data_IF_906103324872
#
_entry.id   IF_906103324872
#
_cell.length_a   1.000
_cell.length_b   1.000
_cell.length_c   1.000
_cell.angle_alpha   90.00
_cell.angle_beta   90.00
_cell.angle_gamma   90.00
#
_symmetry.space_group_name_H-M   'P 1'
#
loop_
_entity.id
_entity.type
_entity.pdbx_description
1 polymer ?
#
# COMPACT_ATOMS: atom_id res chain seq x y z
N UNK A 1 32.35 67.71 37.96
CA UNK A 1 33.16 68.14 36.67
C UNK A 1 32.61 67.55 35.47
N UNK A 2 32.47 68.08 34.59
CA UNK A 2 31.54 67.14 33.10
C UNK A 2 32.25 66.13 32.42
N UNK A 3 31.82 65.26 32.34
CA UNK A 3 32.57 64.51 30.99
C UNK A 3 31.72 64.39 30.18
N UNK A 4 32.60 65.33 29.30
CA UNK A 4 31.46 66.21 27.92
C UNK A 4 31.53 64.49 26.80
N UNK A 5 30.22 64.90 26.47
CA UNK A 5 29.90 63.68 25.27
C UNK A 5 30.52 64.14 23.83
N UNK A 6 31.18 63.20 23.43
CA UNK A 6 31.63 63.42 21.93
C UNK A 6 30.91 62.10 21.26
N UNK A 7 29.51 62.50 20.99
CA UNK A 7 28.45 61.86 19.62
C UNK A 7 29.27 61.50 18.61
N UNK A 8 29.18 59.71 18.73
CA UNK A 8 29.72 58.98 17.28
C UNK A 8 28.50 58.69 16.93
N UNK A 9 28.47 59.42 15.85
CA UNK A 9 27.46 58.85 14.95
C UNK A 9 28.11 57.16 13.98
N UNK A 10 26.83 56.47 13.56
CA UNK A 10 27.92 55.40 12.88
C UNK A 10 27.76 55.70 11.69
N UNK A 11 28.81 55.33 10.88
CA UNK A 11 29.45 55.79 9.56
C UNK A 11 29.00 54.50 8.93
N UNK A 12 27.78 54.69 8.12
CA UNK A 12 27.58 54.49 6.68
C UNK A 12 27.53 52.94 6.23
N UNK A 13 26.55 52.44 6.34
CA UNK A 13 26.07 51.03 5.46
C UNK A 13 25.52 51.65 3.70
N UNK A 14 27.13 52.47 3.46
CA UNK A 14 26.67 52.70 2.04
C UNK A 14 28.25 52.25 1.05
N UNK A 15 27.84 51.34 0.96
CA UNK A 15 28.60 50.89 -0.28
C UNK A 15 28.85 48.82 -0.96
N UNK A 16 27.55 48.60 -0.46
CA UNK A 16 27.29 47.01 -1.06
C UNK A 16 26.21 47.22 -1.89
N UNK A 17 26.01 47.99 -2.30
CA UNK A 17 25.28 47.64 -4.00
C UNK A 17 25.68 48.12 -5.23
N UNK A 18 26.25 46.37 -5.08
CA UNK A 18 26.82 45.88 -6.38
C UNK A 18 25.47 46.31 -7.60
N UNK A 19 25.76 46.99 -8.27
CA UNK A 19 24.77 47.58 -9.21
C UNK A 19 24.80 46.20 -10.80
N UNK A 20 23.55 45.57 -10.17
CA UNK A 20 23.08 43.76 -10.92
C UNK A 20 23.03 44.64 -11.89
N UNK A 21 23.68 45.10 -13.48
CA UNK A 21 23.47 44.68 -14.49
C UNK A 21 21.93 44.07 -15.11
N UNK A 22 20.82 44.87 -15.70
CA UNK A 22 19.84 44.43 -16.31
C UNK A 22 20.34 43.86 -18.08
N UNK A 23 21.45 42.76 -18.10
CA UNK A 23 22.04 42.52 -19.02
C UNK A 23 21.51 40.86 -19.70
N UNK A 24 20.68 41.11 -20.93
CA UNK A 24 20.62 39.83 -21.91
C UNK A 24 19.76 38.74 -20.82
N UNK A 25 18.45 38.44 -20.62
CA UNK A 25 18.07 36.96 -20.29
C UNK A 25 17.84 36.61 -22.27
N UNK A 26 18.69 36.53 -22.47
CA UNK A 26 19.05 35.41 -23.80
C UNK A 26 17.65 34.24 -23.90
N UNK A 27 16.87 34.47 -24.21
CA UNK A 27 15.57 33.43 -23.92
C UNK A 27 16.00 32.54 -25.57
N UNK A 28 17.37 31.55 -24.80
CA UNK A 28 17.47 30.61 -25.71
C UNK A 28 16.07 29.70 -26.29
N UNK A 29 15.55 29.43 -27.02
CA UNK A 29 14.61 28.37 -26.96
C UNK A 29 14.63 27.22 -26.19
N UNK A 30 13.80 26.78 -25.47
CA UNK A 30 14.34 25.63 -25.16
C UNK A 30 14.33 24.63 -26.11
N UNK A 31 15.61 24.19 -26.25
CA UNK A 31 16.33 22.72 -26.86
C UNK A 31 15.15 21.92 -26.74
N UNK A 32 14.40 21.50 -27.42
CA UNK A 32 13.89 20.20 -27.96
C UNK A 32 14.30 19.38 -27.95
N UNK A 33 15.29 18.27 -26.89
CA UNK A 33 16.40 17.31 -27.73
C UNK A 33 15.27 16.28 -27.89
N UNK A 34 16.13 16.27 -29.10
CA UNK A 34 15.40 14.48 -30.30
C UNK A 34 15.49 13.81 -28.61
N UNK A 35 14.20 13.63 -28.06
CA UNK A 35 14.06 12.14 -27.07
C UNK A 35 14.68 11.07 -28.42
N UNK A 36 15.25 10.11 -27.78
CA UNK A 36 16.06 9.03 -28.82
C UNK A 36 14.71 7.95 -28.92
N UNK A 37 14.12 7.34 -30.06
CA UNK A 37 13.44 6.35 -30.17
C UNK A 37 13.34 5.36 -29.02
N UNK A 38 14.71 5.04 -28.60
CA UNK A 38 14.08 4.03 -27.10
C UNK A 38 13.52 5.04 -26.07
N UNK A 39 14.10 6.03 -25.93
CA UNK A 39 13.08 6.83 -24.77
C UNK A 39 11.71 6.81 -24.75
N UNK A 40 11.57 7.01 -26.37
CA UNK A 40 10.15 7.33 -26.64
C UNK A 40 9.43 6.00 -26.10
N UNK A 41 9.72 4.99 -27.20
CA UNK A 41 9.40 3.58 -26.35
C UNK A 41 8.84 3.12 -24.74
N UNK A 42 10.07 3.65 -24.36
CA UNK A 42 9.67 3.49 -22.60
C UNK A 42 8.81 4.23 -22.06
N UNK A 43 8.72 5.33 -22.52
CA UNK A 43 7.28 6.48 -22.20
C UNK A 43 6.78 5.84 -22.79
N UNK A 44 6.04 5.19 -23.35
CA UNK A 44 4.77 4.86 -24.11
C UNK A 44 4.47 3.46 -23.12
N UNK A 45 5.49 2.83 -22.89
CA UNK A 45 5.61 1.16 -22.37
C UNK A 45 5.12 2.07 -20.75
N UNK A 46 5.74 3.00 -19.92
CA UNK A 46 5.18 3.52 -18.90
C UNK A 46 3.85 3.83 -18.53
N UNK A 47 2.90 4.43 -19.97
CA UNK A 47 2.23 4.96 -19.81
C UNK A 47 1.03 4.28 -20.45
N UNK A 48 1.05 2.64 -20.90
CA UNK A 48 0.36 2.06 -20.85
C UNK A 48 0.99 0.96 -19.45
N UNK A 49 1.32 0.68 -18.92
CA UNK A 49 1.32 0.06 -17.29
C UNK A 49 0.81 1.02 -16.45
N UNK A 50 1.04 2.46 -16.41
CA UNK A 50 0.11 3.59 -15.58
C UNK A 50 -1.36 3.18 -15.70
N UNK A 51 -1.66 3.01 -17.09
CA UNK A 51 -3.21 3.03 -17.39
C UNK A 51 -4.16 1.62 -16.69
N UNK A 52 -3.22 0.72 -16.75
CA UNK A 52 -3.27 -0.71 -16.45
C UNK A 52 -3.30 -1.13 -14.87
N UNK A 53 -2.36 -0.81 -14.12
CA UNK A 53 -2.19 -0.82 -12.83
C UNK A 53 -2.53 0.53 -11.99
N UNK A 54 -2.82 2.00 -12.52
CA UNK A 54 -2.99 2.99 -11.69
C UNK A 54 -1.84 3.22 -11.16
N UNK A 55 -1.51 4.34 -9.97
CA UNK A 55 -0.73 4.98 -9.50
C UNK A 55 0.34 4.22 -8.26
N UNK A 56 1.29 4.95 -7.76
CA UNK A 56 2.21 3.94 -6.96
C UNK A 56 1.78 3.53 -5.70
N UNK A 57 0.81 4.98 -5.31
CA UNK A 57 0.47 4.38 -4.17
C UNK A 57 -1.32 3.50 -4.20
N UNK A 58 -1.73 3.84 -5.36
CA UNK A 58 -2.84 2.69 -5.54
C UNK A 58 -2.59 1.10 -5.23
N UNK A 59 -1.56 1.34 -6.50
CA UNK A 59 -0.68 -0.21 -6.38
C UNK A 59 -0.09 -0.80 -5.29
N UNK A 60 0.41 0.04 -4.21
CA UNK A 60 0.97 -0.50 -3.23
C UNK A 60 -0.24 -0.48 -2.06
N UNK A 61 -1.39 0.24 -1.95
CA UNK A 61 -2.41 -0.12 -1.12
C UNK A 61 -3.40 -1.15 -1.61
N UNK A 62 -3.41 -1.56 -2.99
CA UNK A 62 -3.75 -3.24 -3.75
C UNK A 62 -3.46 -4.19 -3.21
N UNK A 63 -2.00 -4.22 -3.25
CA UNK A 63 -0.80 -5.44 -2.64
C UNK A 63 -0.87 -5.32 -0.68
N UNK A 64 -2.21 -4.42 -0.23
CA UNK A 64 -1.36 -4.31 0.92
C UNK A 64 -0.12 -4.25 1.75
N UNK A 65 0.56 -3.79 1.14
CA UNK A 65 1.89 -3.67 1.29
C UNK A 65 2.14 -2.41 2.52
N UNK A 66 3.10 -2.32 3.05
CA UNK A 66 3.19 -1.35 3.75
C UNK A 66 4.77 -0.10 2.91
N UNK A 67 5.16 1.18 2.93
CA UNK A 67 5.48 1.79 2.19
C UNK A 67 7.00 0.57 2.41
N UNK A 68 7.89 0.93 3.77
CA UNK A 68 8.52 -0.15 3.66
C UNK A 68 9.33 -1.26 3.20
N UNK A 69 7.89 -2.34 3.00
CA UNK A 69 8.22 -3.85 2.49
C UNK A 69 8.14 -3.74 1.16
N UNK A 70 7.32 -2.49 0.48
CA UNK A 70 7.22 -2.10 -0.96
C UNK A 70 8.70 -1.81 -1.69
N UNK A 71 9.31 -0.67 -0.63
CA UNK A 71 10.78 -0.52 -1.17
C UNK A 71 11.44 -1.71 -1.25
N UNK A 72 11.13 -2.00 0.07
CA UNK A 72 12.23 -3.78 -0.11
C UNK A 72 12.31 -4.68 -1.29
N UNK A 73 10.90 -4.73 -1.67
CA UNK A 73 10.46 -5.66 -2.79
C UNK A 73 11.21 -5.38 -4.02
N UNK A 74 11.03 -3.85 -4.30
CA UNK A 74 11.92 -2.64 -5.40
C UNK A 74 13.43 -2.57 -5.23
N UNK A 75 13.53 -2.99 -4.62
CA UNK A 75 15.33 -2.56 -3.58
C UNK A 75 15.74 -1.24 -3.91
N UNK A 76 14.64 -0.22 -3.35
CA UNK A 76 14.35 1.12 -3.82
C UNK A 76 14.94 1.59 -2.22
N UNK A 77 15.59 2.62 -2.14
CA UNK A 77 15.67 3.78 -1.01
C UNK A 77 13.98 4.11 -0.48
N UNK A 78 14.04 4.26 1.00
CA UNK A 78 12.36 5.19 1.12
C UNK A 78 12.18 6.49 0.40
N UNK A 79 13.32 7.08 0.70
CA UNK A 79 13.89 8.46 0.22
C UNK A 79 13.08 8.59 -1.18
N UNK A 80 13.96 8.16 -2.23
CA UNK A 80 12.92 7.82 -3.52
C UNK A 80 11.83 7.58 -4.04
N UNK A 81 11.24 6.54 -3.00
CA UNK A 81 9.76 6.02 -3.28
C UNK A 81 8.65 7.66 -2.77
N UNK A 82 9.35 7.95 -1.96
CA UNK A 82 8.33 8.94 -1.39
C UNK A 82 8.61 10.05 -1.92
N UNK A 83 10.06 10.67 -2.79
CA UNK A 83 9.71 11.54 -3.89
C UNK A 83 8.80 11.00 -5.12
N UNK A 84 8.56 10.14 -5.56
CA UNK A 84 7.96 9.37 -6.42
C UNK A 84 6.78 9.53 -6.62
N UNK A 85 6.73 9.41 -5.21
CA UNK A 85 4.88 9.34 -5.06
C UNK A 85 4.48 11.40 -5.22
N UNK A 86 5.15 11.72 -5.37
CA UNK A 86 4.77 13.12 -5.18
C UNK A 86 5.03 13.78 -6.72
N UNK A 87 5.42 13.08 -7.43
CA UNK A 87 6.13 13.03 -8.53
C UNK A 87 6.05 12.03 -9.62
N UNK A 88 5.33 11.56 -10.11
CA UNK A 88 5.18 10.00 -10.40
C UNK A 88 6.10 10.31 -11.88
N UNK A 89 6.56 11.67 -12.46
CA UNK A 89 7.07 11.47 -13.88
C UNK A 89 8.89 11.72 -13.36
N UNK A 90 9.11 11.61 -12.43
CA UNK A 90 10.48 10.88 -11.96
C UNK A 90 10.55 10.07 -11.66
N UNK A 91 9.82 8.69 -11.93
CA UNK A 91 10.07 7.85 -11.95
C UNK A 91 10.65 6.52 -12.53
N UNK A 92 11.94 6.09 -12.67
CA UNK A 92 12.11 5.43 -13.78
C UNK A 92 11.21 4.40 -14.64
N UNK A 93 11.56 4.05 -15.21
CA UNK A 93 10.67 3.08 -16.15
C UNK A 93 10.49 1.52 -15.69
N UNK A 94 11.92 1.58 -15.44
CA UNK A 94 11.83 0.05 -14.78
C UNK A 94 10.69 -0.10 -13.57
N UNK A 95 10.94 1.21 -12.86
CA UNK A 95 10.42 0.81 -11.68
C UNK A 95 8.80 0.40 -11.75
N UNK A 96 8.26 1.26 -12.86
CA UNK A 96 6.76 0.50 -13.29
C UNK A 96 6.62 -0.57 -13.85
N UNK A 97 7.53 -1.00 -14.81
CA UNK A 97 8.27 -2.48 -14.57
C UNK A 97 8.00 -3.54 -14.28
N UNK A 98 8.70 -3.33 -12.94
CA UNK A 98 8.65 -4.07 -11.44
C UNK A 98 7.32 -3.80 -10.48
N UNK A 99 6.96 -2.90 -10.67
CA UNK A 99 4.94 -3.06 -10.31
C UNK A 99 4.48 -3.47 -10.89
N UNK A 100 4.27 -3.40 -12.05
CA UNK A 100 3.27 -4.25 -13.15
C UNK A 100 3.68 -5.84 -12.86
N UNK A 101 4.60 -6.25 -12.98
CA UNK A 101 5.34 -7.84 -12.55
C UNK A 101 4.54 -7.88 -10.76
N UNK A 102 4.75 -7.52 -9.81
CA UNK A 102 4.29 -7.40 -8.81
C UNK A 102 2.88 -7.46 -8.79
N UNK A 103 2.10 -6.30 -9.16
CA UNK A 103 0.71 -6.20 -8.77
C UNK A 103 0.11 -7.80 -9.52
N UNK A 104 0.62 -8.66 -11.14
CA UNK A 104 0.38 -9.36 -11.05
C UNK A 104 0.66 -11.16 -10.41
N UNK A 105 1.81 -11.28 -10.17
CA UNK A 105 1.71 -12.01 -9.02
C UNK A 105 1.24 -11.74 -7.45
N UNK A 106 0.97 -10.66 -7.21
CA UNK A 106 -0.16 -10.52 -5.85
C UNK A 106 -1.60 -10.92 -6.24
N UNK A 107 -1.99 -11.02 -6.86
CA UNK A 107 -2.60 -11.67 -7.69
C UNK A 107 -3.23 -13.13 -7.68
N UNK A 108 -2.64 -13.76 -8.19
CA UNK A 108 -1.97 -15.10 -8.22
C UNK A 108 -1.88 -15.33 -7.08
N UNK A 109 -1.17 -14.79 -5.61
CA UNK A 109 -1.02 -15.53 -4.68
C UNK A 109 -1.77 -15.42 -3.67
N UNK A 110 -3.18 -13.82 -4.07
CA UNK A 110 -4.38 -13.51 -3.55
C UNK A 110 -5.28 -14.82 -3.41
N UNK A 111 -5.67 -15.26 -5.00
CA UNK A 111 -6.18 -15.57 -5.60
C UNK A 111 -6.22 -17.48 -5.24
N UNK A 112 -4.81 -17.81 -4.61
CA UNK A 112 -4.35 -19.12 -4.00
C UNK A 112 -4.46 -19.42 -2.36
N UNK A 113 -4.51 -17.81 -1.34
CA UNK A 113 -4.86 -18.03 -0.38
C UNK A 113 -6.56 -18.09 -0.32
N UNK A 114 -7.41 -17.43 -1.12
CA UNK A 114 -8.66 -17.42 -1.15
C UNK A 114 -8.97 -18.86 -1.45
N UNK A 115 -8.77 -19.68 -1.77
CA UNK A 115 -8.86 -21.06 -2.58
C UNK A 115 -8.30 -21.88 -1.18
N UNK A 116 -7.45 -21.57 -0.16
CA UNK A 116 -6.98 -22.19 0.79
C UNK A 116 -7.95 -21.65 2.10
N UNK A 117 -8.76 -20.56 2.23
CA UNK A 117 -9.33 -19.85 3.12
C UNK A 117 -10.82 -20.57 2.79
N UNK A 118 -11.51 -20.97 1.01
CA UNK A 118 -12.61 -22.21 0.93
C UNK A 118 -12.39 -23.39 1.31
N UNK A 119 -10.98 -24.04 1.28
CA UNK A 119 -11.29 -25.14 2.02
C UNK A 119 -11.20 -25.26 3.14
N UNK A 120 -10.69 -23.88 4.29
CA UNK A 120 -10.59 -24.12 5.56
C UNK A 120 -12.03 -23.67 6.27
N UNK A 121 -12.89 -23.46 5.81
CA UNK A 121 -14.28 -23.06 5.78
C UNK A 121 -15.52 -24.13 5.77
N UNK A 122 -14.62 -24.89 4.41
CA UNK A 122 -15.29 -25.96 4.36
C UNK A 122 -15.25 -27.00 5.37
N UNK A 123 -13.53 -27.45 5.95
CA UNK A 123 -13.99 -28.41 7.16
C UNK A 123 -14.24 -27.47 8.04
N UNK A 124 -14.26 -26.49 8.62
CA UNK A 124 -14.99 -26.12 9.52
C UNK A 124 -16.76 -26.35 9.34
N UNK A 125 -16.94 -26.43 8.58
CA UNK A 125 -18.68 -26.68 7.78
C UNK A 125 -18.72 -28.33 8.34
N UNK A 126 -17.76 -29.05 7.58
CA UNK A 126 -18.29 -30.25 8.05
C UNK A 126 -18.33 -30.78 9.23
N UNK A 127 -17.51 -30.08 10.04
CA UNK A 127 -17.69 -30.53 11.56
C UNK A 127 -18.26 -29.81 12.53
N UNK A 128 -19.13 -28.45 12.32
CA UNK A 128 -20.25 -27.89 12.52
C UNK A 128 -21.58 -28.92 12.42
N UNK A 129 -21.75 -29.42 11.33
CA UNK A 129 -22.58 -30.57 10.53
C UNK A 129 -22.51 -31.72 11.86
N UNK A 130 -21.49 -32.33 12.03
CA UNK A 130 -20.79 -33.36 12.77
C UNK A 130 -21.45 -33.29 13.88
N UNK A 131 -21.13 -32.42 14.56
CA UNK A 131 -21.24 -32.04 15.87
C UNK A 131 -22.89 -32.10 16.08
N UNK A 132 -23.73 -31.36 15.24
CA UNK A 132 -24.92 -31.01 15.45
C UNK A 132 -25.38 -32.26 15.70
N UNK A 133 -25.25 -33.02 14.07
CA UNK A 133 -25.83 -34.76 14.29
C UNK A 133 -25.77 -35.56 15.48
N UNK A 134 -24.34 -35.44 16.49
CA UNK A 134 -23.90 -36.09 17.57
C UNK A 134 -24.93 -35.53 18.65
N UNK A 135 -25.26 -34.50 18.82
CA UNK A 135 -25.88 -33.25 19.77
C UNK A 135 -27.19 -33.93 19.64
N UNK A 136 -28.23 -33.96 18.25
CA UNK A 136 -29.21 -34.86 17.80
C UNK A 136 -29.52 -36.15 18.28
N UNK A 137 -28.27 -37.06 17.86
CA UNK A 137 -28.55 -38.51 18.31
C UNK A 137 -28.20 -38.48 19.92
N UNK A 138 -27.77 -37.96 20.78
CA UNK A 138 -27.74 -37.65 22.14
C UNK A 138 -28.81 -37.21 22.94
N UNK A 139 -29.23 -36.23 22.29
CA UNK A 139 -30.80 -35.91 22.83
C UNK A 139 -31.64 -36.88 22.52
N UNK A 140 -31.58 -37.60 21.39
CA UNK A 140 -32.81 -38.69 21.41
C UNK A 140 -32.49 -39.87 22.16
N UNK A 141 -31.38 -40.13 22.60
CA UNK A 141 -30.93 -41.01 23.38
C UNK A 141 -31.43 -40.73 25.40
N UNK A 142 -31.44 -39.44 25.52
CA UNK A 142 -31.53 -39.02 26.54
C UNK A 142 -33.37 -39.07 26.63
N UNK A 143 -34.00 -38.78 25.82
CA UNK A 143 -35.20 -38.45 25.67
C UNK A 143 -35.67 -40.30 25.47
N UNK A 144 -35.04 -41.21 25.22
CA UNK A 144 -36.07 -42.34 24.81
C UNK A 144 -35.15 -43.52 26.76
N UNK A 145 -34.19 -42.88 27.21
CA UNK A 145 -34.13 -42.72 28.74
C UNK A 145 -35.12 -42.73 29.66
N UNK A 146 -35.32 -41.67 29.43
CA UNK A 146 -36.36 -40.89 30.49
C UNK A 146 -37.90 -41.43 30.14
N UNK A 147 -38.45 -41.76 28.91
CA UNK A 147 -39.62 -42.89 28.96
C UNK A 147 -39.57 -43.71 29.15
N UNK A 148 -38.64 -44.47 28.92
CA UNK A 148 -38.29 -45.80 29.91
C UNK A 148 -38.12 -46.20 31.40
N UNK A 149 -37.63 -45.11 32.07
CA UNK A 149 -37.81 -44.63 33.02
C UNK A 149 -38.90 -44.59 33.77
N UNK A 150 -39.94 -43.47 33.19
CA UNK A 150 -41.29 -43.45 33.26
C UNK A 150 -42.21 -44.59 33.41
N UNK A 151 -42.15 -45.57 32.39
CA UNK A 151 -42.77 -46.69 31.93
C UNK A 151 -42.27 -47.64 33.34
N UNK A 152 -41.19 -47.77 34.11
CA UNK A 152 -40.76 -48.75 34.66
C UNK A 152 -41.41 -48.06 35.91
N UNK A 153 -41.44 -46.93 36.39
CA UNK A 153 -42.15 -46.28 37.57
C UNK A 153 -43.32 -46.45 37.70
N UNK A 154 -43.79 -46.23 36.48
CA UNK A 154 -45.46 -46.67 36.70
C UNK A 154 -45.96 -48.49 37.25
N UNK A 155 -45.16 -48.89 36.29
CA UNK A 155 -45.42 -50.50 36.23
C UNK A 155 -44.93 -50.76 37.61
N UNK A 156 -44.48 -50.26 38.65
CA UNK A 156 -43.79 -50.65 39.79
C UNK A 156 -44.70 -50.41 40.89
N UNK A 157 -45.97 -49.74 40.58
CA UNK A 157 -46.68 -48.64 41.32
C UNK A 157 -48.01 -49.14 41.03
N UNK A 158 -48.25 -50.20 40.28
CA UNK A 158 -49.45 -51.01 39.76
C UNK A 158 -49.73 -52.80 40.38
#
# INVERSE_FOLDING_TARGET
MEIEVSNHPPENEALNRGFKSPENIDEKPPKTEAKSSLRMRYLAEVEIIRREIGGLEEVRNRLQLSRRKMCQKLMVDPSAWTRWCRDESKVPPHIWKMLWMLSSKGVSEALSLNHRVDRISKDLELEIRYQRRLIKTLGFLSLAFAGLALVLTLWSSL
#
